data_IF_360758244926
#
_entry.id   IF_360758244926
#
_cell.length_a   1.000
_cell.length_b   1.000
_cell.length_c   1.000
_cell.angle_alpha   90.00
_cell.angle_beta   90.00
_cell.angle_gamma   90.00
#
_symmetry.space_group_name_H-M   'P 1'
#
loop_
_entity.id
_entity.type
_entity.pdbx_description
1 polymer ?
#
# COMPACT_ATOMS: atom_id res chain seq x y z
N UNK A 1 -20.68 16.37 -8.71
CA UNK A 1 -20.14 15.50 -9.32
C UNK A 1 -19.90 13.50 -8.79
N UNK A 2 -20.77 13.35 -9.64
CA UNK A 2 -21.52 12.34 -8.97
C UNK A 2 -20.69 11.02 -9.76
N UNK A 3 -20.11 10.26 -8.56
CA UNK A 3 -19.19 9.26 -8.84
C UNK A 3 -20.09 7.94 -9.29
N UNK A 4 -19.76 7.71 -10.59
CA UNK A 4 -20.40 6.47 -11.10
C UNK A 4 -19.95 5.07 -10.42
N UNK A 5 -19.84 4.08 -9.68
CA UNK A 5 -19.53 2.89 -9.54
C UNK A 5 -18.60 2.11 -10.31
N UNK A 6 -19.51 2.08 -11.75
CA UNK A 6 -18.57 1.71 -12.95
C UNK A 6 -17.32 1.88 -13.23
N UNK A 7 -16.91 3.26 -12.53
CA UNK A 7 -15.53 4.19 -13.11
C UNK A 7 -14.34 3.70 -12.61
N UNK A 8 -14.52 2.90 -11.09
CA UNK A 8 -13.25 2.10 -10.38
C UNK A 8 -12.52 1.21 -11.07
N UNK A 9 -11.39 0.84 -11.04
CA UNK A 9 -11.22 0.17 -11.73
C UNK A 9 -10.26 -1.13 -11.06
N UNK A 10 -10.73 -2.23 -11.29
CA UNK A 10 -10.03 -3.29 -10.27
C UNK A 10 -8.91 -4.68 -10.40
N UNK A 11 -7.72 -4.36 -10.21
CA UNK A 11 -6.77 -4.99 -10.37
C UNK A 11 -6.21 -5.97 -9.63
N UNK A 12 -6.31 -7.01 -10.14
CA UNK A 12 -5.31 -8.32 -9.28
C UNK A 12 -4.15 -8.71 -9.56
N UNK A 13 -3.25 -8.60 -8.62
CA UNK A 13 -1.82 -9.17 -8.33
C UNK A 13 -1.71 -10.13 -8.61
N UNK A 14 -1.22 -11.21 -9.75
CA UNK A 14 -0.58 -12.58 -9.96
C UNK A 14 -0.04 -13.36 -8.91
N UNK A 15 0.82 -12.34 -8.52
CA UNK A 15 2.34 -12.95 -7.48
C UNK A 15 2.17 -11.63 -6.52
N UNK A 16 2.86 -11.91 -5.12
CA UNK A 16 3.31 -11.31 -4.28
C UNK A 16 4.29 -10.48 -4.97
N UNK A 17 4.03 -8.81 -4.27
CA UNK A 17 4.37 -7.42 -4.84
C UNK A 17 5.55 -7.17 -4.20
N UNK A 18 6.54 -6.68 -4.46
CA UNK A 18 7.59 -5.58 -2.98
C UNK A 18 7.02 -4.44 -2.71
N UNK A 19 6.83 -4.67 -1.38
CA UNK A 19 6.07 -3.31 -0.90
C UNK A 19 6.23 -1.84 -1.47
N UNK A 20 7.96 -1.55 -1.52
CA UNK A 20 8.04 -0.16 -2.08
C UNK A 20 7.61 -0.38 -3.41
N UNK A 21 7.65 -1.12 -4.62
CA UNK A 21 7.12 -1.12 -5.56
C UNK A 21 5.31 -1.25 -5.88
N UNK A 22 4.81 -1.26 -4.72
CA UNK A 22 3.76 -1.09 -4.70
C UNK A 22 3.41 0.35 -4.25
N UNK A 23 3.93 0.92 -3.45
CA UNK A 23 3.75 2.55 -2.88
C UNK A 23 3.93 3.03 -4.11
N UNK A 24 5.07 3.14 -4.84
CA UNK A 24 5.60 3.81 -6.40
C UNK A 24 4.10 3.69 -7.09
N UNK A 25 3.70 2.58 -6.91
CA UNK A 25 2.82 2.40 -8.38
C UNK A 25 1.48 2.85 -7.68
N UNK A 26 0.97 2.71 -6.35
CA UNK A 26 0.07 4.01 -5.92
C UNK A 26 0.38 5.07 -5.86
N UNK A 27 1.50 6.01 -5.71
CA UNK A 27 1.69 7.25 -5.39
C UNK A 27 1.75 7.71 -7.44
N UNK A 28 2.20 6.83 -8.17
CA UNK A 28 2.08 7.44 -9.55
C UNK A 28 0.63 7.25 -10.06
N UNK A 29 -0.27 6.24 -9.72
CA UNK A 29 -1.56 6.32 -9.56
C UNK A 29 -2.39 7.55 -9.54
N UNK A 30 -2.05 7.64 -7.91
CA UNK A 30 -2.20 9.15 -7.33
C UNK A 30 -2.54 10.16 -7.52
N UNK A 31 -1.37 10.47 -8.63
CA UNK A 31 -0.77 11.66 -9.07
C UNK A 31 -1.68 11.05 -10.61
N UNK A 32 -1.68 10.66 -11.08
CA UNK A 32 -2.61 10.41 -12.41
C UNK A 32 -4.20 10.84 -12.13
N UNK A 33 -4.30 10.49 -10.95
CA UNK A 33 -6.19 10.82 -10.43
C UNK A 33 -6.02 11.96 -10.32
N UNK A 34 -4.99 12.81 -9.84
CA UNK A 34 -4.83 14.08 -9.52
C UNK A 34 -5.37 14.97 -10.55
N UNK A 35 -4.36 15.08 -11.72
CA UNK A 35 -4.33 15.43 -12.88
C UNK A 35 -5.39 14.77 -13.79
N UNK A 36 -6.58 14.44 -13.57
CA UNK A 36 -6.88 14.01 -14.21
C UNK A 36 -7.05 12.95 -15.41
N UNK A 37 -5.60 12.02 -15.62
CA UNK A 37 -5.50 11.21 -16.79
C UNK A 37 -5.67 9.66 -16.17
N UNK A 38 -5.87 9.60 -15.18
CA UNK A 38 -6.46 7.97 -14.35
C UNK A 38 -7.62 8.18 -13.95
N UNK A 39 -8.30 6.73 -13.75
CA UNK A 39 -9.20 6.86 -13.14
C UNK A 39 -9.23 5.89 -11.68
N UNK A 40 -9.91 6.07 -10.84
CA UNK A 40 -9.90 5.62 -9.40
C UNK A 40 -9.47 4.21 -9.42
N UNK A 41 -8.80 3.56 -8.48
CA UNK A 41 -8.90 2.17 -8.85
C UNK A 41 -8.66 1.40 -7.08
N UNK A 42 -8.74 -0.10 -7.16
CA UNK A 42 -8.65 -0.82 -6.04
C UNK A 42 -8.00 -2.48 -6.57
N UNK A 43 -6.85 -1.83 -5.79
CA UNK A 43 -5.89 -3.14 -6.43
C UNK A 43 -5.95 -4.37 -4.75
N UNK A 44 -6.37 -5.48 -5.53
CA UNK A 44 -6.37 -6.51 -4.66
C UNK A 44 -4.73 -7.15 -4.82
N UNK A 45 -3.71 -7.12 -3.75
CA UNK A 45 -2.18 -7.86 -3.82
C UNK A 45 -2.10 -8.46 -2.60
N UNK A 46 -0.85 -9.51 -2.69
CA UNK A 46 -0.24 -10.20 -1.77
C UNK A 46 1.67 -9.12 -1.23
N UNK A 47 2.16 -9.12 -0.12
CA UNK A 47 3.48 -8.82 -0.34
C UNK A 47 4.28 -9.95 0.38
N UNK A 48 5.98 -10.16 0.16
CA UNK A 48 6.52 -10.59 0.57
C UNK A 48 6.78 -10.73 2.25
N UNK A 49 6.68 -11.31 2.77
CA UNK A 49 6.73 -10.75 4.34
C UNK A 49 7.30 -9.47 5.11
N UNK A 50 6.98 -8.92 5.94
CA UNK A 50 7.68 -7.49 5.76
C UNK A 50 6.47 -6.96 7.16
N UNK A 51 6.87 -6.38 7.60
CA UNK A 51 6.76 -5.12 8.72
C UNK A 51 6.39 -3.84 8.61
N UNK A 52 5.24 -2.97 8.36
CA UNK A 52 5.27 -2.02 8.23
C UNK A 52 4.81 -0.76 9.42
N UNK A 53 5.89 0.69 9.29
CA UNK A 53 5.41 1.21 10.49
C UNK A 53 4.97 2.20 10.21
N UNK A 54 3.77 2.77 10.76
CA UNK A 54 2.84 4.14 10.60
C UNK A 54 3.34 4.74 11.11
N UNK A 55 2.80 6.38 10.75
CA UNK A 55 3.33 7.60 11.28
C UNK A 55 3.19 7.44 12.69
N UNK A 56 2.32 6.78 13.86
CA UNK A 56 1.92 6.67 14.95
C UNK A 56 2.96 5.14 15.59
N UNK A 57 3.72 4.74 14.88
CA UNK A 57 4.72 3.28 15.20
C UNK A 57 5.73 3.87 16.51
N UNK A 58 5.47 3.68 17.89
CA UNK A 58 6.93 3.40 18.79
C UNK A 58 8.02 2.61 18.55
N UNK A 59 8.92 2.70 18.21
CA UNK A 59 10.17 1.63 18.00
C UNK A 59 9.93 0.62 18.89
N UNK A 60 9.82 0.76 20.08
CA UNK A 60 10.39 -0.09 21.20
C UNK A 60 9.06 -1.40 21.20
N UNK A 61 7.94 -1.36 20.16
CA UNK A 61 6.91 -1.41 19.98
C UNK A 61 7.00 -3.25 19.16
N UNK A 62 8.04 -3.12 18.17
CA UNK A 62 8.68 -4.43 17.80
C UNK A 62 10.01 -4.88 18.44
N UNK A 63 9.68 -5.81 18.50
CA UNK A 63 10.30 -6.79 19.32
C UNK A 63 10.68 -8.17 18.63
N UNK A 64 12.12 -7.86 18.59
CA UNK A 64 13.07 -8.90 17.68
C UNK A 64 12.27 -9.21 16.18
N UNK A 65 12.27 -8.20 15.58
CA UNK A 65 11.73 -8.04 14.02
C UNK A 65 12.96 -9.00 13.15
N UNK A 66 12.19 -10.65 12.71
CA UNK A 66 12.56 -11.51 12.20
C UNK A 66 12.43 -11.23 10.44
N UNK A 67 11.73 -10.38 10.10
CA UNK A 67 10.95 -9.67 8.35
C UNK A 67 12.04 -8.22 8.62
N UNK A 68 11.85 -7.76 7.31
CA UNK A 68 12.22 -6.51 6.91
C UNK A 68 11.19 -5.44 7.18
N UNK A 69 11.55 -4.64 8.04
CA UNK A 69 10.65 -3.29 8.55
C UNK A 69 10.88 -1.56 8.06
N UNK A 70 9.51 -1.68 7.13
CA UNK A 70 9.62 -0.11 6.62
C UNK A 70 9.24 1.11 7.25
N UNK A 71 9.53 2.22 7.37
CA UNK A 71 8.82 3.10 7.73
C UNK A 71 7.63 3.52 6.39
N UNK A 72 6.62 3.81 6.80
CA UNK A 72 5.76 4.49 5.80
C UNK A 72 5.18 5.83 6.10
N UNK A 73 4.35 6.73 5.59
CA UNK A 73 3.71 7.56 5.42
C UNK A 73 1.92 7.41 5.85
N UNK A 74 1.49 6.11 6.41
CA UNK A 74 0.35 5.63 6.56
C UNK A 74 0.24 5.72 7.87
N UNK A 75 -1.11 6.53 8.52
CA UNK A 75 -1.75 6.10 9.77
C UNK A 75 -1.61 5.04 10.48
N UNK A 76 -1.56 4.78 11.94
CA UNK A 76 -1.39 3.80 12.69
C UNK A 76 0.06 3.32 13.04
N UNK A 77 -0.15 2.11 13.61
CA UNK A 77 1.32 1.33 14.31
C UNK A 77 1.98 0.16 13.36
N UNK A 78 2.32 -0.07 14.05
CA UNK A 78 3.15 -1.17 12.97
C UNK A 78 2.21 -2.58 12.63
N UNK A 79 2.48 -3.02 11.78
CA UNK A 79 1.53 -3.85 10.85
C UNK A 79 2.13 -5.22 10.29
N UNK A 80 2.04 -6.02 9.93
CA UNK A 80 2.58 -7.45 9.31
C UNK A 80 1.76 -7.43 7.66
N UNK A 81 2.40 -8.17 6.92
CA UNK A 81 2.13 -8.15 5.67
C UNK A 81 3.09 -9.43 4.86
N UNK A 82 2.31 -10.37 4.88
CA UNK A 82 2.78 -11.96 4.38
C UNK A 82 1.57 -12.82 3.38
N UNK A 83 2.15 -13.84 2.70
CA UNK A 83 1.21 -14.61 2.11
C UNK A 83 0.77 -16.17 2.99
#
# INVERSE_FOLDING_TARGET
MTCKTDDIEWRIAPAPVPYEAAVAEMEARAAAIAAGTAREMVWLLEHPPIYTGGTSADPAELRDPHFPVVQTGRGGRYTYHGP
#
